data_IF_305717060856
#
_entry.id   IF_305717060856
#
_cell.length_a   1.000
_cell.length_b   1.000
_cell.length_c   1.000
_cell.angle_alpha   90.00
_cell.angle_beta   90.00
_cell.angle_gamma   90.00
#
_symmetry.space_group_name_H-M   'P 1'
#
loop_
_entity.id
_entity.type
_entity.pdbx_description
1 polymer ?
#
# COMPACT_ATOMS: atom_id res chain seq x y z
N UNK A 1 20.17 62.33 3.93
CA UNK A 1 19.99 62.23 5.22
C UNK A 1 18.41 62.95 6.39
N UNK A 2 17.93 62.40 6.84
CA UNK A 2 17.37 61.27 7.05
C UNK A 2 15.71 61.69 7.78
N UNK A 3 14.78 61.27 7.36
CA UNK A 3 13.95 62.13 8.11
C UNK A 3 13.16 60.96 9.43
N UNK A 4 13.06 61.30 10.35
CA UNK A 4 12.24 60.16 11.53
C UNK A 4 10.85 60.17 11.70
N UNK A 5 9.78 59.62 11.15
CA UNK A 5 9.15 58.75 12.29
C UNK A 5 8.22 59.51 13.14
N UNK A 6 6.81 58.80 13.55
CA UNK A 6 5.74 58.49 13.07
C UNK A 6 4.31 58.89 13.30
N UNK A 7 3.35 58.57 12.68
CA UNK A 7 2.39 58.63 12.48
C UNK A 7 1.32 59.00 13.69
N UNK A 8 -0.25 59.50 13.67
CA UNK A 8 -1.58 59.48 14.33
C UNK A 8 -2.38 58.72 13.63
N UNK A 9 -3.45 58.45 14.37
CA UNK A 9 -5.18 58.58 14.10
C UNK A 9 -5.50 57.10 13.68
N UNK A 10 -6.36 56.95 13.95
CA UNK A 10 -7.79 56.09 14.29
C UNK A 10 -8.85 56.05 15.07
N UNK A 11 -10.03 56.98 14.47
CA UNK A 11 -10.75 57.55 15.38
C UNK A 11 -12.57 56.99 14.86
N UNK A 12 -13.42 55.95 15.12
CA UNK A 12 -15.01 56.41 14.79
C UNK A 12 -15.39 56.38 13.31
N UNK A 13 -16.29 55.74 13.35
CA UNK A 13 -17.48 55.32 12.92
C UNK A 13 -18.27 56.05 11.91
N UNK A 14 -19.59 55.04 11.34
CA UNK A 14 -20.83 54.63 12.46
C UNK A 14 -21.17 53.11 11.24
N UNK A 15 -22.69 52.55 12.14
CA UNK A 15 -23.57 51.80 12.00
C UNK A 15 -24.18 51.95 10.14
N UNK A 16 -24.79 50.71 10.03
CA UNK A 16 -26.37 50.43 9.74
C UNK A 16 -26.55 48.73 10.61
N UNK A 17 -27.08 49.14 11.16
CA UNK A 17 -28.12 47.89 11.78
C UNK A 17 -29.24 47.36 11.18
N UNK A 18 -28.58 45.63 11.48
CA UNK A 18 -30.33 44.92 11.10
C UNK A 18 -30.33 44.18 12.03
N UNK A 19 -31.50 44.31 12.98
CA UNK A 19 -31.59 43.29 14.18
C UNK A 19 -31.97 41.80 13.96
N UNK A 20 -31.53 41.07 14.35
CA UNK A 20 -32.39 39.35 14.64
C UNK A 20 -31.65 39.16 15.82
N UNK A 21 -32.57 39.02 17.46
CA UNK A 21 -32.98 38.71 18.23
C UNK A 21 -31.82 37.19 18.81
N UNK A 22 -30.69 37.52 19.45
CA UNK A 22 -30.32 37.01 21.01
C UNK A 22 -30.81 35.64 21.20
N UNK A 23 -29.86 34.52 21.43
CA UNK A 23 -29.79 33.90 22.45
C UNK A 23 -29.35 32.16 22.01
N UNK A 24 -28.47 32.35 20.93
CA UNK A 24 -27.64 31.06 20.44
C UNK A 24 -26.17 31.63 21.42
N UNK A 25 -25.89 30.59 22.13
CA UNK A 25 -24.56 30.20 22.71
C UNK A 25 -23.67 29.97 21.58
N UNK A 26 -22.24 30.67 21.46
CA UNK A 26 -21.22 30.38 20.48
C UNK A 26 -20.45 29.20 20.97
N UNK A 27 -20.81 28.16 20.31
CA UNK A 27 -19.53 27.01 20.97
C UNK A 27 -18.80 26.81 20.12
N UNK A 28 -17.33 27.61 20.68
CA UNK A 28 -16.52 27.44 20.30
C UNK A 28 -15.88 25.71 20.26
N UNK A 29 -15.00 25.28 19.13
CA UNK A 29 -14.95 24.21 19.65
C UNK A 29 -13.42 24.17 20.07
N UNK A 30 -12.45 23.95 20.55
CA UNK A 30 -10.94 24.08 20.47
C UNK A 30 -10.51 22.47 20.70
N UNK A 31 -9.86 21.94 19.42
CA UNK A 31 -9.11 20.78 19.32
C UNK A 31 -8.04 21.08 19.46
N UNK A 32 -7.13 21.74 20.26
CA UNK A 32 -5.72 21.76 20.33
C UNK A 32 -5.01 20.20 21.01
N UNK A 33 -5.48 19.61 21.94
CA UNK A 33 -5.43 18.67 22.69
C UNK A 33 -6.57 17.15 22.27
N UNK A 34 -6.68 17.15 21.02
CA UNK A 34 -7.65 16.08 20.73
C UNK A 34 -6.83 14.70 20.46
N UNK A 35 -7.18 13.48 21.44
CA UNK A 35 -6.37 12.45 21.08
C UNK A 35 -7.09 11.39 20.15
N UNK A 36 -6.64 11.17 19.28
CA UNK A 36 -7.04 9.68 17.99
C UNK A 36 -7.23 8.72 18.43
N UNK A 37 -8.01 7.95 19.55
CA UNK A 37 -7.86 6.34 19.27
C UNK A 37 -8.88 5.70 18.48
N UNK A 38 -8.39 4.60 17.97
CA UNK A 38 -8.80 3.91 17.54
C UNK A 38 -9.08 2.55 18.01
N UNK A 39 -10.24 1.69 17.42
CA UNK A 39 -10.36 0.58 17.92
C UNK A 39 -11.40 -0.10 17.24
N UNK A 40 -11.30 -0.94 16.96
CA UNK A 40 -12.14 -2.00 16.40
C UNK A 40 -13.29 -3.08 16.80
N UNK A 41 -13.07 -2.63 18.17
CA UNK A 41 -14.41 -3.19 19.43
C UNK A 41 -15.14 -2.01 20.05
N UNK A 42 -16.00 -2.07 20.47
CA UNK A 42 -16.69 -0.80 21.06
C UNK A 42 -17.41 -1.92 22.19
N UNK A 43 -17.75 -1.41 22.89
CA UNK A 43 -18.54 -2.34 24.35
C UNK A 43 -19.26 -1.16 25.35
N UNK A 44 -20.93 -1.23 25.38
CA UNK A 44 -21.27 -0.23 25.84
C UNK A 44 -21.44 -0.81 27.26
N UNK A 45 -21.47 -0.08 28.47
CA UNK A 45 -21.88 -0.61 29.52
C UNK A 45 -22.57 0.26 30.57
N UNK A 46 -23.41 0.32 31.15
CA UNK A 46 -23.80 1.15 32.12
C UNK A 46 -23.96 0.76 33.56
N UNK A 47 -24.68 1.96 34.38
CA UNK A 47 -24.75 1.48 35.75
C UNK A 47 -26.02 3.13 35.93
N UNK A 48 -26.21 3.37 37.32
CA UNK A 48 -27.61 4.51 37.18
C UNK A 48 -26.78 5.69 37.06
N UNK A 49 -25.42 5.73 37.58
CA UNK A 49 -25.19 7.17 37.27
C UNK A 49 -24.45 7.34 35.91
N UNK A 50 -24.06 6.44 35.43
CA UNK A 50 -22.74 6.70 34.66
C UNK A 50 -23.29 5.29 33.09
N UNK A 51 -22.67 6.09 32.15
CA UNK A 51 -22.55 5.06 30.93
C UNK A 51 -20.85 4.73 30.48
N UNK A 52 -20.54 4.21 30.05
CA UNK A 52 -19.45 3.71 29.84
C UNK A 52 -18.96 2.81 28.48
N UNK A 53 -18.36 3.50 28.08
CA UNK A 53 -18.42 3.45 26.06
C UNK A 53 -16.42 2.79 26.49
N UNK A 54 -16.71 1.46 26.03
CA UNK A 54 -15.15 1.11 26.20
C UNK A 54 -14.70 0.46 24.85
N UNK A 55 -13.32 1.29 24.65
CA UNK A 55 -12.80 1.01 23.69
C UNK A 55 -11.50 0.13 23.51
N UNK A 56 -11.71 -0.99 22.31
CA UNK A 56 -10.38 -2.20 22.47
C UNK A 56 -9.51 -2.49 21.24
N UNK A 57 -8.65 -3.18 20.88
CA UNK A 57 -8.10 -3.81 19.87
C UNK A 57 -8.63 -5.65 20.26
N UNK A 58 -9.14 -6.23 19.22
CA UNK A 58 -8.71 -7.11 19.20
C UNK A 58 -7.13 -8.01 18.90
N UNK A 59 -6.64 -8.81 19.71
CA UNK A 59 -5.23 -9.52 19.54
C UNK A 59 -6.08 -11.01 19.36
N UNK A 60 -5.77 -11.04 17.51
CA UNK A 60 -5.47 -12.51 17.11
C UNK A 60 -4.64 -13.50 17.57
N UNK A 61 -5.09 -14.37 18.76
CA UNK A 61 -4.11 -15.18 19.40
C UNK A 61 -4.22 -16.63 18.01
N UNK A 62 -3.07 -17.31 18.77
CA UNK A 62 -2.87 -18.43 17.62
C UNK A 62 -4.66 -19.54 17.93
N UNK A 63 -5.28 -20.06 16.67
CA UNK A 63 -6.19 -21.13 16.70
C UNK A 63 -6.15 -22.16 17.24
N UNK A 64 -6.45 -22.02 19.44
CA UNK A 64 -6.73 -23.48 19.83
C UNK A 64 -7.07 -22.92 21.12
N UNK A 65 -7.72 -21.65 21.13
CA UNK A 65 -8.60 -21.33 23.11
C UNK A 65 -9.74 -20.72 22.32
N UNK A 66 -10.83 -21.24 22.91
CA UNK A 66 -12.42 -21.08 23.05
C UNK A 66 -12.82 -19.35 23.76
N UNK A 67 -11.53 -19.46 24.12
CA UNK A 67 -11.84 -17.92 24.89
C UNK A 67 -10.41 -16.77 24.60
N UNK A 68 -11.62 -15.79 23.86
CA UNK A 68 -11.03 -14.85 22.96
C UNK A 68 -10.78 -13.33 24.28
N UNK A 69 -9.30 -13.10 24.08
CA UNK A 69 -9.52 -11.83 25.32
C UNK A 69 -9.26 -10.62 24.59
N UNK A 70 -10.65 -9.84 24.84
CA UNK A 70 -10.49 -8.63 24.36
C UNK A 70 -9.46 -7.68 24.81
N UNK A 71 -8.61 -7.03 24.94
CA UNK A 71 -7.91 -5.99 25.48
C UNK A 71 -8.90 -4.35 25.63
N UNK A 72 -9.44 -3.95 26.16
CA UNK A 72 -10.00 -2.98 26.07
C UNK A 72 -9.01 -1.91 26.93
N UNK A 73 -8.57 -1.31 25.98
CA UNK A 73 -7.53 -0.11 26.14
C UNK A 73 -7.76 1.49 26.79
N UNK A 74 -8.79 1.92 26.19
CA UNK A 74 -9.61 3.28 26.17
C UNK A 74 -11.04 3.12 26.93
N UNK A 75 -11.19 4.09 27.96
CA UNK A 75 -12.91 4.19 28.32
C UNK A 75 -13.18 5.45 28.33
N UNK A 76 -14.16 5.50 27.99
CA UNK A 76 -15.10 7.19 27.92
C UNK A 76 -15.94 6.64 29.54
N UNK A 77 -16.25 7.60 30.36
CA UNK A 77 -17.26 7.39 30.95
C UNK A 77 -18.15 9.19 30.44
N UNK A 78 -19.90 8.56 30.51
CA UNK A 78 -20.61 9.43 30.42
C UNK A 78 -21.80 9.47 31.36
N UNK A 79 -21.90 10.56 31.93
CA UNK A 79 -23.50 10.63 32.36
C UNK A 79 -24.23 10.40 31.39
N UNK A 80 -25.75 9.71 31.65
CA UNK A 80 -27.11 9.47 30.96
C UNK A 80 -27.03 10.61 30.38
N UNK A 81 -27.43 11.69 30.51
CA UNK A 81 -27.82 12.71 29.50
C UNK A 81 -26.82 13.30 28.21
N UNK A 82 -25.46 13.18 28.81
CA UNK A 82 -24.74 13.29 27.89
C UNK A 82 -24.56 11.88 26.96
N UNK A 83 -24.97 10.80 27.10
CA UNK A 83 -24.95 9.85 26.27
C UNK A 83 -26.13 9.54 25.63
N UNK A 84 -27.48 10.26 26.01
CA UNK A 84 -28.55 10.22 25.38
C UNK A 84 -28.09 11.17 23.81
N UNK A 85 -27.32 12.27 24.33
CA UNK A 85 -27.02 13.43 23.53
C UNK A 85 -26.25 13.19 22.08
N UNK A 86 -25.34 12.56 22.52
CA UNK A 86 -24.55 11.47 21.74
C UNK A 86 -24.77 10.46 20.93
N UNK A 87 -25.58 9.54 21.64
CA UNK A 87 -26.61 8.90 20.62
C UNK A 87 -27.39 9.44 19.96
N UNK A 88 -28.20 10.09 20.17
CA UNK A 88 -28.90 10.74 18.70
C UNK A 88 -27.88 11.52 17.63
N UNK A 89 -26.97 12.41 18.10
CA UNK A 89 -26.06 13.15 17.26
C UNK A 89 -25.06 11.90 16.73
N UNK A 90 -24.88 10.62 16.60
CA UNK A 90 -24.52 9.49 16.13
C UNK A 90 -25.41 8.72 15.21
N UNK A 91 -26.54 8.92 15.85
CA UNK A 91 -27.73 8.39 14.77
C UNK A 91 -27.81 9.24 13.62
N UNK A 92 -27.65 10.24 13.56
CA UNK A 92 -28.06 11.30 12.77
C UNK A 92 -26.82 11.44 11.97
N UNK A 93 -25.37 11.27 12.21
CA UNK A 93 -24.49 11.06 11.46
C UNK A 93 -24.63 10.01 10.74
N UNK A 94 -24.85 8.62 11.31
CA UNK A 94 -24.70 7.30 10.60
C UNK A 94 -26.08 7.63 9.27
N UNK A 95 -27.33 8.10 9.69
CA UNK A 95 -28.07 7.60 8.62
C UNK A 95 -27.68 8.92 7.23
N UNK A 96 -26.88 9.99 7.79
CA UNK A 96 -26.60 10.59 6.77
C UNK A 96 -25.47 10.42 5.85
N UNK A 97 -24.72 9.58 6.30
CA UNK A 97 -23.58 8.19 5.37
C UNK A 97 -24.58 7.69 5.12
N UNK A 98 -25.06 6.93 5.48
CA UNK A 98 -26.35 5.40 4.76
C UNK A 98 -26.62 6.19 3.59
N UNK A 99 -27.45 7.40 3.35
CA UNK A 99 -28.03 8.20 2.85
C UNK A 99 -27.65 8.41 1.54
N UNK A 100 -26.15 8.24 1.83
CA UNK A 100 -24.93 8.97 0.42
C UNK A 100 -24.24 7.66 0.17
N UNK A 101 -23.86 6.48 1.36
CA UNK A 101 -22.92 5.42 0.98
C UNK A 101 -23.94 3.93 0.70
N UNK A 102 -24.61 4.40 0.88
CA UNK A 102 -25.54 2.75 1.12
C UNK A 102 -25.71 2.29 2.78
N UNK A 103 -26.68 1.02 3.18
CA UNK A 103 -27.16 0.79 4.64
C UNK A 103 -25.76 0.05 4.93
N UNK A 104 -25.37 0.37 6.74
CA UNK A 104 -24.57 -0.52 6.95
C UNK A 104 -24.87 -1.91 7.56
N UNK A 105 -24.61 -3.03 7.40
CA UNK A 105 -25.51 -4.52 7.62
C UNK A 105 -24.81 -4.46 9.29
N UNK A 106 -25.53 -4.33 10.05
CA UNK A 106 -25.13 -4.69 11.74
C UNK A 106 -25.21 -6.06 11.78
N UNK A 107 -24.07 -6.41 12.38
CA UNK A 107 -23.81 -7.83 12.65
C UNK A 107 -24.27 -7.31 14.44
N UNK A 108 -25.08 -8.41 14.69
CA UNK A 108 -25.57 -9.21 16.15
C UNK A 108 -24.58 -9.41 17.32
N UNK A 109 -24.41 -8.83 17.80
CA UNK A 109 -23.25 -9.53 19.08
C UNK A 109 -24.33 -10.91 19.72
N UNK A 110 -23.92 -11.84 19.18
CA UNK A 110 -24.08 -13.31 20.02
C UNK A 110 -25.29 -13.58 20.52
N UNK A 111 -25.89 -14.01 19.80
CA UNK A 111 -26.62 -15.30 20.25
C UNK A 111 -26.66 -16.59 19.56
N UNK A 112 -26.27 -17.13 20.60
CA UNK A 112 -25.39 -18.87 20.65
C UNK A 112 -26.59 -19.67 20.53
N UNK A 113 -27.08 -20.22 19.07
CA UNK A 113 -27.86 -21.53 18.95
C UNK A 113 -27.10 -22.14 17.72
N UNK A 114 -26.72 -23.24 17.77
CA UNK A 114 -26.54 -24.06 17.29
C UNK A 114 -25.93 -23.89 15.57
N UNK A 115 -25.21 -24.32 14.58
CA UNK A 115 -25.28 -25.05 13.56
C UNK A 115 -25.20 -24.42 12.40
N UNK A 116 -23.76 -23.66 11.89
CA UNK A 116 -23.22 -24.19 10.80
C UNK A 116 -21.72 -23.72 10.79
N UNK A 117 -20.45 -24.46 10.60
CA UNK A 117 -19.17 -24.26 10.72
C UNK A 117 -19.03 -22.99 9.80
N UNK A 118 -18.89 -21.49 9.95
CA UNK A 118 -17.95 -20.37 8.81
C UNK A 118 -16.96 -20.02 9.06
N UNK A 119 -15.75 -20.21 8.45
CA UNK A 119 -14.24 -19.99 8.65
C UNK A 119 -14.20 -18.33 8.72
N UNK A 120 -12.87 -18.15 9.13
CA UNK A 120 -12.75 -17.06 9.88
C UNK A 120 -11.57 -16.13 8.78
N UNK A 121 -11.80 -14.81 9.06
CA UNK A 121 -11.59 -13.54 8.52
C UNK A 121 -12.44 -12.22 7.57
N UNK A 122 -12.78 -11.27 8.98
CA UNK A 122 -12.68 -10.03 8.44
C UNK A 122 -11.43 -9.59 8.03
N UNK A 123 -11.41 -9.48 6.89
CA UNK A 123 -10.44 -8.44 5.87
C UNK A 123 -10.59 -7.30 5.90
N UNK A 124 -9.77 -6.12 5.26
CA UNK A 124 -9.88 -4.71 5.16
C UNK A 124 -10.70 -4.85 3.55
N UNK A 125 -11.95 -4.19 3.48
CA UNK A 125 -12.22 -3.87 2.35
C UNK A 125 -11.37 -4.19 0.97
N UNK A 126 -11.14 -5.37 0.79
CA UNK A 126 -10.04 -5.80 -0.46
C UNK A 126 -10.71 -6.81 -1.21
N UNK A 127 -11.04 -6.76 -2.26
CA UNK A 127 -11.90 -7.77 -2.73
C UNK A 127 -13.68 -7.52 -3.08
N UNK A 128 -14.63 -6.67 -3.53
CA UNK A 128 -15.70 -6.53 -3.81
C UNK A 128 -16.20 -8.00 -4.46
N UNK A 129 -15.34 -9.23 -4.78
CA UNK A 129 -15.52 -9.95 -5.52
C UNK A 129 -14.91 -11.55 -4.76
N UNK A 130 -15.54 -12.33 -4.22
CA UNK A 130 -15.16 -13.55 -3.99
C UNK A 130 -14.46 -14.33 -4.38
N UNK A 131 -14.28 -13.90 -5.61
CA UNK A 131 -13.13 -14.86 -6.52
C UNK A 131 -11.88 -14.28 -6.50
N UNK A 132 -11.35 -12.83 -6.64
CA UNK A 132 -10.64 -12.01 -6.18
C UNK A 132 -9.34 -12.48 -5.49
N UNK A 133 -10.68 -13.04 -4.17
CA UNK A 133 -10.18 -13.50 -2.60
C UNK A 133 -9.52 -14.87 -2.41
N UNK A 134 -10.28 -15.63 -3.62
CA UNK A 134 -9.63 -16.64 -3.45
C UNK A 134 -8.85 -17.14 -4.40
N UNK A 135 -8.35 -16.25 -5.33
CA UNK A 135 -6.73 -16.65 -6.68
C UNK A 135 -6.01 -15.48 -5.39
N UNK A 136 -5.84 -14.65 -4.64
CA UNK A 136 -4.91 -14.22 -3.85
C UNK A 136 -4.60 -15.47 -2.99
N UNK A 137 -5.30 -15.88 -2.22
CA UNK A 137 -5.15 -16.72 -0.81
C UNK A 137 -4.32 -18.21 -1.65
N UNK A 138 -4.69 -18.69 -3.10
CA UNK A 138 -4.19 -19.57 -3.78
C UNK A 138 -2.37 -19.74 -3.93
N UNK A 139 -1.55 -18.48 -4.13
CA UNK A 139 -0.26 -18.65 -4.02
C UNK A 139 0.25 -19.13 -2.73
N UNK A 140 -0.16 -18.44 -1.63
CA UNK A 140 0.05 -18.95 -0.17
C UNK A 140 -0.47 -20.14 0.12
N UNK A 141 -1.41 -21.01 -0.33
CA UNK A 141 -1.70 -22.31 -0.23
C UNK A 141 -0.83 -23.31 -0.87
N UNK A 142 -0.53 -22.81 -2.36
CA UNK A 142 0.28 -23.79 -3.15
C UNK A 142 1.66 -23.59 -2.51
N UNK A 143 2.25 -22.38 -1.99
CA UNK A 143 3.33 -22.51 -1.22
C UNK A 143 3.78 -23.23 -0.09
N UNK A 144 2.96 -23.17 1.15
CA UNK A 144 2.64 -23.55 2.27
C UNK A 144 2.27 -25.62 1.49
N UNK A 145 1.53 -25.77 0.38
CA UNK A 145 1.72 -27.52 0.35
C UNK A 145 3.21 -28.00 0.31
N UNK A 146 3.75 -26.86 -1.04
CA UNK A 146 5.01 -27.27 -1.32
C UNK A 146 6.10 -26.83 -0.13
N UNK A 147 6.16 -26.97 1.16
CA UNK A 147 7.25 -26.43 2.11
C UNK A 147 7.87 -25.66 2.20
N UNK A 148 7.64 -24.53 1.58
CA UNK A 148 8.62 -23.62 1.00
C UNK A 148 8.88 -22.56 1.72
N UNK A 149 9.74 -21.87 2.55
CA UNK A 149 10.16 -20.91 2.48
C UNK A 149 10.11 -20.03 1.61
N UNK A 150 10.13 -18.35 2.45
CA UNK A 150 9.65 -17.30 1.56
C UNK A 150 9.79 -15.54 2.06
N UNK A 151 10.10 -15.04 1.39
CA UNK A 151 10.49 -13.58 1.63
C UNK A 151 8.50 -12.97 1.25
N UNK A 152 8.02 -12.32 2.49
CA UNK A 152 7.28 -11.29 1.61
C UNK A 152 7.73 -9.73 1.87
N UNK A 153 6.99 -9.47 0.53
CA UNK A 153 7.15 -7.52 0.66
C UNK A 153 5.58 -7.64 0.25
N UNK A 154 5.29 -6.24 0.06
CA UNK A 154 4.30 -5.76 0.57
C UNK A 154 4.44 -4.39 -0.57
N UNK A 155 3.21 -4.05 -0.78
CA UNK A 155 3.11 -2.38 -2.16
C UNK A 155 1.90 -2.26 -2.21
N UNK A 156 1.57 -0.57 -2.44
CA UNK A 156 0.61 0.02 -2.40
C UNK A 156 1.20 0.94 -3.69
N UNK A 157 -0.02 0.96 -5.24
CA UNK A 157 -0.24 1.68 -5.95
C UNK A 157 -0.69 2.67 -6.47
N UNK A 158 -0.94 3.99 -6.35
CA UNK A 158 -1.28 5.02 -6.92
C UNK A 158 -1.37 5.46 -8.37
N UNK A 159 -2.40 5.38 -8.89
CA UNK A 159 -2.58 5.89 -10.38
C UNK A 159 -3.79 7.26 -10.10
N UNK A 160 -4.50 7.74 -11.44
CA UNK A 160 -5.91 8.68 -11.25
C UNK A 160 -6.62 7.74 -10.48
N UNK A 161 -7.54 8.15 -9.54
CA UNK A 161 -8.87 7.87 -8.87
C UNK A 161 -8.46 6.39 -7.96
N UNK A 162 -7.47 5.60 -8.29
CA UNK A 162 -7.20 4.11 -8.18
C UNK A 162 -5.59 4.06 -6.81
N UNK A 163 -6.45 3.23 -5.68
CA UNK A 163 -5.21 2.94 -4.76
C UNK A 163 -5.46 1.56 -4.85
N UNK A 164 -4.59 0.79 -4.97
CA UNK A 164 -4.61 -0.70 -5.20
C UNK A 164 -3.64 -1.24 -3.67
N UNK A 165 -4.21 -1.78 -2.38
CA UNK A 165 -3.36 -1.94 -1.82
C UNK A 165 -3.21 -3.21 -1.26
N UNK A 166 -3.97 -4.24 -2.02
CA UNK A 166 -3.76 -5.75 -1.85
C UNK A 166 -2.74 -6.25 -3.42
N UNK A 167 -1.37 -5.77 -2.94
CA UNK A 167 -0.30 -6.19 -3.76
C UNK A 167 0.52 -6.74 -2.72
N UNK A 168 1.68 -7.65 -3.51
CA UNK A 168 2.59 -8.52 -3.03
C UNK A 168 3.71 -9.25 -3.36
N UNK A 169 4.68 -9.41 -3.10
CA UNK A 169 5.22 -10.36 -3.83
C UNK A 169 5.92 -11.65 -2.59
N UNK A 170 5.74 -12.90 -2.88
CA UNK A 170 6.48 -13.95 -2.26
C UNK A 170 7.83 -14.10 -3.09
N UNK A 171 9.00 -13.63 -2.43
CA UNK A 171 10.78 -14.67 -2.86
C UNK A 171 10.77 -15.59 -2.25
N UNK A 172 11.54 -16.88 -3.28
CA UNK A 172 11.78 -18.25 -3.06
C UNK A 172 12.85 -18.01 -3.54
N UNK A 173 14.20 -18.29 -2.67
CA UNK A 173 15.24 -18.36 -3.38
C UNK A 173 15.02 -19.85 -4.34
N UNK A 174 15.53 -19.94 -5.44
CA UNK A 174 15.73 -20.86 -6.08
C UNK A 174 17.03 -21.27 -5.87
N UNK A 175 16.51 -22.87 -5.43
CA UNK A 175 17.65 -24.19 -5.52
C UNK A 175 17.29 -25.47 -7.06
N UNK A 176 18.12 -26.21 -7.11
CA UNK A 176 18.15 -27.28 -8.22
C UNK A 176 16.58 -28.22 -7.56
N UNK A 177 16.99 -28.44 -6.35
CA UNK A 177 15.81 -29.63 -6.06
C UNK A 177 14.64 -28.83 -5.68
N UNK A 178 13.87 -27.68 -5.96
CA UNK A 178 12.69 -26.91 -5.99
C UNK A 178 12.11 -26.73 -6.97
N UNK A 179 12.81 -27.06 -8.63
CA UNK A 179 12.88 -26.74 -9.74
C UNK A 179 11.59 -27.23 -10.37
N UNK A 180 10.64 -28.33 -9.76
CA UNK A 180 9.83 -28.96 -10.04
C UNK A 180 9.03 -28.63 -9.31
N UNK A 181 9.17 -28.38 -8.30
CA UNK A 181 8.01 -27.66 -7.44
C UNK A 181 7.19 -26.02 -7.67
N UNK A 182 8.16 -25.69 -8.25
CA UNK A 182 8.19 -24.44 -8.56
C UNK A 182 7.36 -23.91 -10.27
N UNK A 183 7.43 -25.21 -10.84
CA UNK A 183 7.03 -25.30 -12.55
C UNK A 183 5.54 -25.81 -11.98
N UNK A 184 5.60 -27.04 -10.94
CA UNK A 184 4.17 -26.74 -10.49
C UNK A 184 2.98 -25.73 -10.15
N UNK A 185 3.80 -24.92 -8.92
CA UNK A 185 3.20 -23.64 -8.97
C UNK A 185 2.70 -22.76 -9.66
N UNK A 186 3.75 -22.39 -10.70
CA UNK A 186 3.01 -21.50 -11.89
C UNK A 186 1.83 -22.73 -12.47
N UNK A 187 2.02 -24.11 -12.98
CA UNK A 187 0.67 -24.76 -13.79
C UNK A 187 -0.37 -24.07 -12.87
N UNK A 188 -0.40 -24.64 -11.37
CA UNK A 188 -1.60 -24.66 -10.50
C UNK A 188 -2.21 -23.28 -10.26
N UNK A 189 -0.97 -22.26 -10.55
CA UNK A 189 -1.73 -20.67 -10.96
C UNK A 189 -2.32 -19.95 -12.42
N UNK A 190 -2.77 -21.52 -13.56
CA UNK A 190 -2.59 -20.97 -14.99
C UNK A 190 -1.98 -20.27 -15.87
N UNK A 191 -0.52 -20.25 -15.25
CA UNK A 191 -0.18 -19.48 -16.44
C UNK A 191 0.07 -20.07 -17.27
N UNK A 192 -0.43 -18.93 -18.56
CA UNK A 192 -0.12 -19.53 -19.92
C UNK A 192 0.82 -20.36 -20.73
N UNK A 193 0.80 -20.83 -21.29
CA UNK A 193 1.60 -21.99 -21.91
C UNK A 193 2.67 -21.72 -22.87
N UNK A 194 2.53 -20.61 -23.03
CA UNK A 194 3.57 -19.74 -23.68
C UNK A 194 4.76 -18.81 -22.79
N UNK A 195 3.73 -18.46 -21.53
CA UNK A 195 4.81 -18.35 -20.62
C UNK A 195 5.51 -19.18 -20.03
N UNK A 196 5.10 -20.23 -19.29
CA UNK A 196 5.80 -21.19 -18.82
C UNK A 196 6.69 -21.91 -19.75
N UNK A 197 6.72 -22.14 -21.33
CA UNK A 197 7.65 -22.59 -21.94
C UNK A 197 8.83 -21.69 -21.20
N UNK A 198 8.86 -20.07 -21.88
CA UNK A 198 9.94 -19.18 -21.25
C UNK A 198 10.43 -19.30 -19.78
N UNK A 199 9.34 -19.80 -19.10
CA UNK A 199 9.75 -19.61 -17.55
C UNK A 199 10.78 -20.92 -17.62
N UNK A 200 10.49 -21.97 -17.97
CA UNK A 200 11.21 -23.15 -17.89
C UNK A 200 12.48 -23.07 -18.43
N UNK A 201 13.05 -22.40 -19.56
CA UNK A 201 14.03 -22.07 -20.41
C UNK A 201 15.11 -21.24 -19.52
N UNK A 202 14.36 -20.42 -18.50
CA UNK A 202 15.26 -19.48 -18.48
C UNK A 202 15.32 -20.25 -16.59
N UNK A 203 14.38 -21.05 -16.23
CA UNK A 203 14.35 -20.98 -14.70
C UNK A 203 15.76 -21.43 -13.94
N UNK A 204 17.14 -22.16 -14.84
CA UNK A 204 17.81 -22.68 -14.42
C UNK A 204 18.78 -21.89 -14.03
N UNK A 205 19.02 -20.60 -14.84
CA UNK A 205 19.54 -19.80 -14.71
C UNK A 205 19.30 -18.46 -13.75
N UNK A 206 17.88 -19.11 -12.97
CA UNK A 206 17.82 -17.99 -12.12
C UNK A 206 18.19 -18.15 -10.67
N UNK A 207 18.23 -17.15 -9.93
CA UNK A 207 18.54 -17.16 -8.21
C UNK A 207 17.56 -16.93 -7.35
N UNK A 208 16.34 -16.36 -7.96
CA UNK A 208 15.06 -16.17 -6.93
C UNK A 208 14.10 -16.18 -8.19
N UNK A 209 12.97 -16.81 -7.26
CA UNK A 209 11.69 -16.26 -8.26
C UNK A 209 10.19 -15.94 -7.15
N UNK A 210 10.46 -15.00 -7.97
CA UNK A 210 8.89 -13.98 -6.81
C UNK A 210 7.70 -14.29 -7.95
N UNK A 211 6.89 -14.98 -6.69
CA UNK A 211 5.08 -14.85 -6.93
C UNK A 211 4.37 -13.48 -6.47
N UNK A 212 4.03 -13.27 -7.53
CA UNK A 212 3.21 -11.20 -7.15
C UNK A 212 2.11 -11.58 -7.61
N UNK A 213 1.07 -10.99 -6.72
CA UNK A 213 -0.40 -10.35 -6.78
C UNK A 213 -0.88 -9.41 -6.73
N UNK A 214 -1.65 -8.59 -7.25
CA UNK A 214 -1.81 -7.17 -7.68
C UNK A 214 -3.96 -7.10 -8.08
N UNK A 215 -4.76 -6.98 -7.36
CA UNK A 215 -5.60 -6.87 -7.60
C UNK A 215 -6.52 -5.26 -7.75
N UNK A 216 -7.44 -5.23 -8.40
CA UNK A 216 -8.34 -3.96 -8.45
C UNK A 216 -9.79 -4.13 -8.11
N UNK A 217 -11.07 -3.69 -8.22
CA UNK A 217 -12.12 -4.39 -8.23
C UNK A 217 -12.74 -5.09 -9.04
N UNK A 218 -12.42 -4.93 -10.30
CA UNK A 218 -13.09 -6.04 -11.36
C UNK A 218 -11.75 -6.80 -12.09
N UNK A 219 -10.23 -6.72 -11.49
CA UNK A 219 -9.49 -7.84 -12.25
C UNK A 219 -8.58 -7.83 -11.08
N UNK A 220 -7.61 -9.28 -11.07
CA UNK A 220 -6.50 -9.65 -10.46
C UNK A 220 -5.43 -10.34 -11.52
N UNK A 221 -4.31 -10.03 -11.37
CA UNK A 221 -3.51 -10.21 -11.69
C UNK A 221 -2.10 -11.12 -10.82
N UNK A 222 -1.91 -12.25 -11.79
CA UNK A 222 -0.67 -12.86 -11.26
C UNK A 222 0.66 -12.45 -12.13
N UNK A 223 1.82 -12.62 -11.02
CA UNK A 223 3.05 -12.56 -11.58
C UNK A 223 4.23 -13.26 -11.58
N UNK A 224 4.66 -13.74 -12.19
CA UNK A 224 5.92 -14.66 -11.82
C UNK A 224 7.46 -13.58 -12.17
N UNK A 225 8.59 -13.93 -11.63
CA UNK A 225 9.73 -13.06 -11.98
C UNK A 225 10.57 -14.35 -11.71
N UNK A 226 12.01 -13.88 -12.40
CA UNK A 226 12.97 -14.76 -12.68
C UNK A 226 13.61 -13.77 -12.25
N UNK A 227 14.44 -13.87 -10.72
CA UNK A 227 15.88 -12.88 -10.76
C UNK A 227 17.16 -13.59 -11.52
N UNK A 228 18.10 -12.75 -11.79
CA UNK A 228 19.63 -13.29 -12.45
C UNK A 228 20.40 -12.72 -11.68
N UNK A 229 20.51 -12.68 -10.34
CA UNK A 229 21.49 -11.44 -9.19
C UNK A 229 23.16 -12.37 -9.32
N UNK A 230 23.31 -13.43 -9.65
CA UNK A 230 24.33 -13.80 -9.65
C UNK A 230 24.71 -13.71 -10.74
N UNK A 231 24.25 -13.16 -11.91
CA UNK A 231 24.76 -12.87 -13.58
C UNK A 231 25.96 -11.06 -12.72
N UNK A 232 24.71 -10.64 -12.49
CA UNK A 232 24.97 -9.16 -12.15
C UNK A 232 26.23 -9.34 -11.22
N UNK A 233 26.37 -10.02 -10.20
CA UNK A 233 27.68 -10.29 -9.21
C UNK A 233 28.51 -10.60 -9.79
N UNK A 234 28.46 -11.38 -10.62
CA UNK A 234 29.86 -12.09 -11.20
C UNK A 234 30.16 -11.12 -12.20
N UNK A 235 29.46 -10.78 -13.04
CA UNK A 235 30.25 -9.64 -13.76
C UNK A 235 30.62 -7.88 -13.32
N UNK A 236 30.06 -7.80 -12.14
CA UNK A 236 30.90 -7.00 -11.32
C UNK A 236 31.85 -7.48 -10.85
N UNK A 237 32.28 -8.47 -10.22
CA UNK A 237 33.02 -9.37 -10.00
C UNK A 237 34.60 -9.15 -10.79
N UNK A 238 34.46 -9.20 -12.22
CA UNK A 238 34.76 -9.53 -13.33
C UNK A 238 35.39 -8.30 -13.92
N UNK A 239 34.73 -7.20 -13.52
CA UNK A 239 35.09 -6.13 -14.23
C UNK A 239 34.30 -5.02 -13.16
N UNK A 240 35.15 -4.75 -11.65
CA UNK A 240 34.66 -3.85 -11.01
C UNK A 240 33.83 -2.39 -11.57
N UNK A 241 34.07 -2.03 -12.81
CA UNK A 241 33.55 -0.72 -13.23
C UNK A 241 32.65 -0.85 -14.42
N UNK A 242 32.24 -2.42 -14.40
CA UNK A 242 30.99 -2.44 -15.32
C UNK A 242 30.10 -1.22 -15.36
N UNK A 243 29.39 -0.94 -16.24
CA UNK A 243 28.16 0.33 -15.93
C UNK A 243 27.17 -0.26 -17.57
N UNK A 244 27.54 -1.58 -17.94
CA UNK A 244 26.77 -1.89 -19.19
C UNK A 244 25.24 -2.55 -18.59
N UNK A 245 23.98 -2.12 -19.25
CA UNK A 245 22.84 -2.70 -18.81
C UNK A 245 22.53 -3.89 -18.83
N UNK A 246 22.37 -4.28 -17.49
CA UNK A 246 22.38 -6.16 -17.56
C UNK A 246 20.61 -6.43 -16.91
N UNK A 247 20.10 -7.58 -17.77
CA UNK A 247 18.71 -8.32 -17.29
C UNK A 247 19.11 -8.83 -15.68
N UNK A 248 18.28 -8.42 -15.28
CA UNK A 248 18.31 -8.50 -13.56
C UNK A 248 16.81 -9.61 -13.40
N UNK A 249 15.47 -8.79 -14.01
CA UNK A 249 14.14 -10.09 -14.32
C UNK A 249 13.60 -9.78 -15.18
N UNK A 250 13.24 -11.39 -15.31
CA UNK A 250 12.28 -11.63 -16.75
C UNK A 250 11.20 -12.27 -15.60
N UNK A 251 9.92 -10.93 -16.15
CA UNK A 251 8.41 -10.98 -15.39
C UNK A 251 7.47 -11.15 -16.06
N UNK A 252 6.60 -12.59 -15.99
CA UNK A 252 5.66 -12.91 -16.61
C UNK A 252 4.58 -12.40 -16.19
N UNK A 253 3.73 -11.88 -17.04
CA UNK A 253 1.97 -11.36 -16.02
C UNK A 253 1.34 -11.65 -16.79
N UNK A 254 -0.22 -12.22 -15.95
CA UNK A 254 -0.92 -12.61 -16.78
C UNK A 254 -2.49 -12.15 -16.28
N UNK A 255 -3.55 -12.00 -16.71
CA UNK A 255 -4.65 -11.49 -15.49
C UNK A 255 -5.56 -13.23 -15.09
N UNK A 256 -5.41 -13.53 -13.75
CA UNK A 256 -5.78 -14.76 -12.94
C UNK A 256 -7.02 -15.28 -13.28
N UNK A 257 -8.05 -14.73 -14.11
CA UNK A 257 -9.33 -14.57 -14.41
C UNK A 257 -9.63 -14.98 -15.93
N UNK A 258 -8.86 -14.16 -16.72
CA UNK A 258 -8.81 -15.07 -18.28
C UNK A 258 -6.71 -14.77 -18.57
N UNK A 259 -6.74 -16.17 -18.59
CA UNK A 259 -5.26 -15.91 -19.08
C UNK A 259 -4.63 -15.69 -20.26
N UNK A 260 -5.40 -15.85 -21.56
CA UNK A 260 -5.03 -15.29 -22.13
C UNK A 260 -4.43 -13.97 -22.69
N UNK A 261 -4.65 -12.87 -21.68
CA UNK A 261 -4.56 -11.59 -21.62
C UNK A 261 -3.09 -11.53 -20.59
N UNK A 262 -2.07 -10.67 -20.97
CA UNK A 262 -0.83 -11.18 -20.35
C UNK A 262 0.41 -10.37 -20.96
N UNK A 263 1.45 -10.23 -20.69
CA UNK A 263 2.60 -9.76 -21.30
C UNK A 263 3.93 -10.22 -20.44
N UNK A 264 5.02 -10.64 -21.11
CA UNK A 264 6.85 -10.47 -20.44
C UNK A 264 7.31 -9.07 -20.13
N UNK A 265 7.78 -8.79 -19.69
CA UNK A 265 8.61 -7.81 -18.90
C UNK A 265 9.86 -8.05 -18.41
N UNK A 266 10.86 -7.08 -18.91
CA UNK A 266 12.47 -7.07 -19.20
C UNK A 266 12.77 -6.01 -18.23
N UNK A 267 13.07 -6.42 -16.90
CA UNK A 267 13.84 -5.41 -16.15
C UNK A 267 15.22 -5.40 -16.04
N UNK A 268 15.83 -4.62 -16.92
CA UNK A 268 17.05 -4.26 -17.60
C UNK A 268 17.65 -3.00 -16.17
N UNK A 269 18.46 -3.87 -15.65
CA UNK A 269 19.34 -2.89 -14.57
C UNK A 269 20.72 -2.13 -14.82
N UNK A 270 20.60 -0.97 -14.74
CA UNK A 270 22.28 -0.07 -15.12
C UNK A 270 23.18 0.20 -13.63
N UNK A 271 24.08 -0.86 -13.93
CA UNK A 271 25.11 -1.22 -12.37
C UNK A 271 25.70 0.19 -12.36
N UNK A 272 26.24 0.66 -10.87
CA UNK A 272 26.59 1.45 -10.28
C UNK A 272 26.71 3.22 -10.97
N UNK A 273 25.01 3.57 -11.14
CA UNK A 273 24.41 4.49 -12.15
C UNK A 273 24.33 5.68 -10.58
N UNK A 274 25.47 6.41 -11.02
CA UNK A 274 24.93 7.69 -10.17
C UNK A 274 24.03 8.32 -9.63
N UNK A 275 23.09 8.65 -9.02
CA UNK A 275 22.02 9.22 -8.41
C UNK A 275 21.29 10.29 -9.59
N UNK A 276 22.24 10.83 -10.00
CA UNK A 276 21.97 12.15 -10.79
C UNK A 276 21.57 11.76 -12.16
N UNK A 277 22.52 10.54 -12.33
CA UNK A 277 22.53 10.03 -13.64
C UNK A 277 20.74 9.10 -13.58
N UNK A 278 20.51 8.68 -13.03
CA UNK A 278 19.17 8.06 -12.38
C UNK A 278 18.24 9.26 -12.82
N UNK A 279 18.07 10.35 -12.05
CA UNK A 279 16.91 11.27 -12.04
C UNK A 279 17.02 11.91 -13.94
N UNK A 280 17.86 11.94 -14.43
CA UNK A 280 18.24 12.42 -16.07
C UNK A 280 17.00 10.55 -16.35
N UNK A 281 17.33 9.99 -16.55
CA UNK A 281 16.49 8.56 -17.29
C UNK A 281 15.48 8.38 -16.90
N UNK A 282 14.71 8.82 -14.94
CA UNK A 282 13.34 9.08 -14.84
C UNK A 282 12.97 10.16 -16.05
N UNK A 283 13.35 11.21 -16.02
CA UNK A 283 13.10 12.23 -16.78
C UNK A 283 13.12 12.24 -18.06
N UNK A 284 13.69 11.14 -18.75
CA UNK A 284 13.49 10.71 -20.50
C UNK A 284 11.82 9.50 -19.96
N UNK A 285 12.20 8.87 -19.21
CA UNK A 285 10.59 7.86 -19.35
C UNK A 285 9.65 8.72 -19.24
N UNK A 286 9.28 9.67 -19.00
CA UNK A 286 8.40 11.19 -18.69
C UNK A 286 8.07 11.81 -20.14
N UNK A 287 9.36 11.53 -21.24
CA UNK A 287 9.10 12.61 -22.15
C UNK A 287 7.97 12.15 -22.76
N UNK A 288 7.61 13.72 -23.46
CA UNK A 288 6.13 13.84 -23.92
C UNK A 288 5.33 13.98 -22.87
N UNK A 289 5.40 13.32 -22.09
CA UNK A 289 4.00 13.41 -20.97
C UNK A 289 3.81 14.95 -20.01
N UNK A 290 2.70 15.27 -20.62
CA UNK A 290 2.43 16.55 -20.33
C UNK A 290 2.13 17.07 -18.91
N UNK A 291 2.14 15.81 -17.78
CA UNK A 291 2.02 16.38 -16.07
C UNK A 291 2.81 15.70 -15.59
N UNK A 292 3.94 16.43 -14.82
CA UNK A 292 5.31 16.11 -14.62
C UNK A 292 4.77 15.52 -13.28
N UNK A 293 3.80 16.13 -12.50
CA UNK A 293 4.18 15.83 -10.65
C UNK A 293 4.24 14.99 -10.70
N UNK A 294 4.18 13.22 -11.15
CA UNK A 294 4.54 12.27 -10.47
C UNK A 294 5.92 12.14 -10.71
N UNK A 295 6.56 12.52 -11.97
CA UNK A 295 8.24 12.79 -12.28
C UNK A 295 8.98 13.23 -10.50
N UNK A 296 7.98 14.32 -10.74
CA UNK A 296 9.13 15.13 -9.32
C UNK A 296 8.90 15.09 -8.10
N UNK A 297 7.69 13.89 -7.96
CA UNK A 297 7.56 13.26 -6.32
C UNK A 297 8.59 12.49 -6.31
N UNK A 298 8.68 11.70 -7.93
CA UNK A 298 9.93 10.35 -7.66
C UNK A 298 11.28 10.90 -7.33
N UNK A 299 11.55 12.19 -8.17
CA UNK A 299 12.97 12.73 -7.79
C UNK A 299 13.20 13.33 -6.53
N UNK A 300 12.26 13.81 -6.10
CA UNK A 300 12.16 13.77 -4.22
C UNK A 300 12.27 12.71 -3.63
N UNK A 301 11.54 12.06 -3.32
CA UNK A 301 11.89 10.54 -2.79
C UNK A 301 13.19 10.24 -3.01
N UNK A 302 13.75 9.98 -4.31
CA UNK A 302 15.43 9.57 -4.67
C UNK A 302 16.17 10.28 -4.12
N UNK A 303 15.93 11.82 -3.72
CA UNK A 303 16.95 13.09 -3.68
C UNK A 303 17.16 13.03 -1.66
N UNK A 304 15.58 12.43 -1.47
CA UNK A 304 16.02 12.23 0.06
C UNK A 304 16.05 10.99 0.45
N UNK A 305 16.15 9.87 -0.07
CA UNK A 305 16.81 8.72 -0.22
C UNK A 305 18.20 8.77 0.06
N UNK A 306 18.94 9.26 -1.37
CA UNK A 306 20.41 9.72 -1.38
C UNK A 306 21.30 10.76 -0.04
N UNK A 307 20.21 11.74 0.20
CA UNK A 307 20.87 11.78 1.34
C UNK A 307 21.25 11.33 2.59
N UNK A 308 20.81 10.05 2.53
CA UNK A 308 20.66 8.94 3.52
C UNK A 308 22.11 8.04 3.76
N UNK A 309 22.60 8.08 2.29
CA UNK A 309 23.68 6.82 1.72
C UNK A 309 24.97 7.50 1.52
N UNK A 310 26.10 7.05 1.94
CA UNK A 310 27.45 7.60 1.55
C UNK A 310 27.58 7.49 0.12
N UNK A 311 27.54 6.40 -0.39
CA UNK A 311 27.32 5.74 -1.62
C UNK A 311 26.55 6.40 -2.59
N UNK A 312 26.98 7.33 -3.80
CA UNK A 312 26.25 7.42 -4.85
C UNK A 312 24.85 7.29 -5.48
N UNK A 313 24.86 5.43 -5.40
CA UNK A 313 23.93 4.77 -6.33
C UNK A 313 23.11 3.88 -5.55
N UNK A 314 22.00 3.45 -6.20
CA UNK A 314 21.11 2.32 -5.68
C UNK A 314 20.90 1.43 -7.49
N UNK A 315 20.02 0.28 -6.63
CA UNK A 315 19.57 -0.50 -7.73
C UNK A 315 18.40 0.06 -8.63
N UNK A 316 18.80 0.35 -9.66
CA UNK A 316 17.71 0.95 -10.77
C UNK A 316 17.95 -0.12 -11.62
N UNK A 317 16.74 0.26 -12.04
CA UNK A 317 15.63 -0.59 -13.49
C UNK A 317 15.03 0.08 -14.12
N UNK A 318 15.13 -0.36 -15.59
CA UNK A 318 13.87 -0.28 -16.41
C UNK A 318 13.48 -1.07 -17.04
N UNK A 319 12.23 -0.92 -17.02
CA UNK A 319 11.41 -1.60 -17.78
C UNK A 319 10.27 -1.45 -18.79
N UNK A 320 10.50 -2.90 -20.04
CA UNK A 320 10.12 -2.34 -20.92
C UNK A 320 9.38 -4.08 -21.34
N UNK A 321 7.82 -3.62 -21.62
CA UNK A 321 6.95 -4.73 -22.46
C UNK A 321 7.00 -5.10 -23.84
N UNK A 322 7.10 -6.49 -24.53
CA UNK A 322 7.32 -6.92 -25.56
C UNK A 322 5.87 -6.29 -26.14
N UNK A 323 6.28 -5.46 -27.12
CA UNK A 323 4.92 -4.78 -28.24
C UNK A 323 3.91 -4.18 -27.30
N UNK A 324 4.67 -3.52 -26.55
CA UNK A 324 3.71 -2.29 -25.60
C UNK A 324 4.28 -1.02 -25.22
N UNK A 325 3.94 0.09 -25.52
CA UNK A 325 5.10 1.39 -25.14
C UNK A 325 4.90 1.67 -23.98
N UNK A 326 4.46 0.69 -22.81
CA UNK A 326 5.21 1.18 -21.37
C UNK A 326 6.38 2.02 -21.24
N UNK A 327 6.45 2.82 -20.36
CA UNK A 327 7.79 3.08 -20.12
C UNK A 327 7.66 3.05 -18.73
N UNK A 328 8.77 2.50 -17.80
CA UNK A 328 8.59 2.80 -16.09
C UNK A 328 9.83 2.45 -15.68
N UNK A 329 10.20 2.57 -14.34
CA UNK A 329 11.40 2.07 -13.49
C UNK A 329 11.13 1.39 -12.53
N UNK A 330 12.13 1.05 -11.44
CA UNK A 330 12.37 0.45 -10.72
C UNK A 330 13.07 0.97 -9.95
N UNK A 331 13.78 1.26 -8.41
CA UNK A 331 14.74 1.68 -7.77
C UNK A 331 14.40 1.03 -6.60
N UNK A 332 15.60 0.38 -6.02
CA UNK A 332 15.94 -0.76 -4.71
C UNK A 332 16.57 0.67 -3.87
N UNK A 333 15.63 1.36 -2.74
CA UNK A 333 16.10 2.18 -1.71
C UNK A 333 16.17 1.37 -0.11
N UNK A 334 16.21 0.51 -0.02
CA UNK A 334 16.53 -0.11 1.44
C UNK A 334 17.71 0.82 1.88
N UNK A 335 18.45 0.65 1.33
CA UNK A 335 19.72 1.61 1.54
C UNK A 335 19.97 2.85 2.51
N UNK A 336 18.45 3.11 2.36
CA UNK A 336 18.28 4.64 2.76
C UNK A 336 17.92 4.77 4.08
N UNK A 337 16.91 3.19 4.53
CA UNK A 337 16.87 2.31 5.55
C UNK A 337 15.49 3.89 6.41
N UNK A 338 14.57 4.07 5.19
CA UNK A 338 13.67 5.51 5.36
C UNK A 338 12.52 4.37 5.78
N UNK A 339 11.42 4.93 6.76
CA UNK A 339 10.26 4.83 7.20
C UNK A 339 9.56 4.98 6.34
N UNK A 340 7.75 4.53 5.98
CA UNK A 340 7.23 5.43 5.26
C UNK A 340 6.68 6.89 5.83
N UNK A 341 6.63 7.09 6.89
CA UNK A 341 6.31 8.24 7.88
C UNK A 341 7.79 9.22 7.34
N UNK A 342 8.76 8.75 6.74
CA UNK A 342 9.85 10.10 7.06
C UNK A 342 9.22 10.26 5.30
N UNK A 343 8.62 9.85 4.18
CA UNK A 343 8.64 10.12 3.26
C UNK A 343 6.61 10.50 3.30
N UNK A 344 6.33 10.96 4.47
CA UNK A 344 4.93 11.49 4.20
C UNK A 344 4.56 12.69 3.22
N UNK A 345 5.39 13.76 3.40
CA UNK A 345 4.89 14.82 2.93
C UNK A 345 4.50 14.67 1.18
N UNK A 346 5.22 13.54 1.05
CA UNK A 346 5.54 13.60 -0.61
C UNK A 346 4.44 12.13 -1.25
N UNK A 347 4.31 11.09 0.18
CA UNK A 347 3.02 10.59 -0.33
C UNK A 347 1.79 11.27 -0.19
N UNK A 348 1.59 12.53 0.50
CA UNK A 348 0.31 13.60 0.75
C UNK A 348 0.50 13.69 -0.75
N UNK A 349 1.09 14.39 -1.36
CA UNK A 349 1.42 15.49 -2.31
C UNK A 349 0.59 13.71 -3.30
N UNK A 350 1.33 12.69 -3.77
CA UNK A 350 1.66 11.55 -4.51
C UNK A 350 -0.50 11.59 -4.20
N UNK A 351 -0.77 11.43 -2.87
CA UNK A 351 -2.51 11.36 -2.97
C UNK A 351 -3.40 12.16 -3.40
N UNK A 352 -2.59 13.51 -3.17
CA UNK A 352 -3.51 14.77 -4.13
C UNK A 352 -3.30 14.91 -5.62
N UNK A 353 -1.95 14.30 -6.22
CA UNK A 353 -1.87 14.10 -7.36
C UNK A 353 -2.88 13.30 -8.52
N UNK A 354 -2.94 12.11 -7.71
CA UNK A 354 -3.83 10.52 -8.22
C UNK A 354 -5.02 10.91 -7.73
N UNK A 355 -5.57 12.08 -6.83
CA UNK A 355 -7.04 12.36 -6.56
C UNK A 355 -7.55 10.78 -5.80
N UNK A 356 -6.89 10.76 -5.00
CA UNK A 356 -7.14 9.99 -3.92
C UNK A 356 -8.05 9.95 -3.04
N UNK A 357 -8.95 9.49 -2.20
CA UNK A 357 -9.67 9.39 -0.87
C UNK A 357 -8.44 9.89 0.01
N UNK A 358 -8.99 10.54 1.02
CA UNK A 358 -8.26 11.16 2.51
C UNK A 358 -8.51 9.75 2.83
N UNK A 359 -9.88 9.13 2.88
CA UNK A 359 -10.21 8.25 4.29
C UNK A 359 -9.54 6.74 3.53
N UNK A 360 -9.27 6.85 2.38
CA UNK A 360 -9.03 5.21 1.73
C UNK A 360 -7.29 5.17 1.91
N UNK A 361 -6.38 6.32 1.69
CA UNK A 361 -5.17 6.54 1.59
C UNK A 361 -4.92 6.18 3.49
N UNK A 362 -5.65 7.42 3.66
CA UNK A 362 -5.35 7.46 5.41
C UNK A 362 -5.45 5.81 6.17
N UNK A 363 -6.61 4.89 5.47
CA UNK A 363 -6.59 3.68 6.11
C UNK A 363 -5.97 3.06 5.70
N UNK A 364 -5.34 2.95 4.68
CA UNK A 364 -4.07 2.45 4.33
C UNK A 364 -2.91 2.60 5.09
N UNK A 365 -2.79 4.07 5.10
CA UNK A 365 -1.32 4.50 5.59
C UNK A 365 -0.89 4.07 6.87
N UNK A 366 -1.83 4.17 7.58
CA UNK A 366 -1.81 4.23 9.47
C UNK A 366 -1.34 2.50 9.44
N UNK A 367 -1.78 1.80 8.43
CA UNK A 367 -1.17 0.30 9.02
C UNK A 367 0.35 0.09 8.65
N UNK A 368 0.60 0.75 7.71
CA UNK A 368 2.34 0.54 6.82
C UNK A 368 3.11 1.75 7.27
N UNK A 369 3.06 3.04 8.18
CA UNK A 369 3.47 3.98 7.92
C UNK A 369 5.08 3.42 8.61
N UNK A 370 4.66 3.12 9.92
CA UNK A 370 6.18 2.42 10.29
C UNK A 370 7.13 1.28 9.79
N UNK A 371 6.71 1.04 8.70
CA UNK A 371 7.50 -0.02 7.68
C UNK A 371 8.77 0.56 7.17
N UNK A 372 9.68 -0.19 6.85
CA UNK A 372 10.88 0.15 5.70
C UNK A 372 10.30 0.10 4.65
N UNK A 373 10.54 0.79 3.70
CA UNK A 373 10.38 2.12 2.35
C UNK A 373 11.80 0.82 1.94
N UNK A 374 11.34 -0.14 1.07
CA UNK A 374 12.15 -0.45 -0.01
C UNK A 374 12.20 -0.07 -1.27
N UNK A 375 10.59 0.13 -2.14
CA UNK A 375 11.33 0.13 -3.56
C UNK A 375 10.23 1.37 -3.69
N UNK A 376 10.65 2.49 -4.97
CA UNK A 376 9.59 2.94 -5.89
C UNK A 376 9.99 2.45 -6.84
N UNK A 377 8.60 2.49 -7.30
CA UNK A 377 8.79 2.24 -8.73
C UNK A 377 7.49 3.05 -9.30
N UNK A 378 7.61 3.47 -10.96
CA UNK A 378 6.54 4.85 -11.76
C UNK A 378 7.21 4.49 -12.89
N UNK A 379 6.37 5.18 -14.06
CA UNK A 379 5.92 5.80 -14.89
C UNK A 379 4.97 5.66 -15.92
N UNK A 380 5.16 6.07 -17.03
CA UNK A 380 3.76 5.69 -18.22
C UNK A 380 3.42 4.13 -18.52
N UNK A 381 2.33 4.12 -18.50
CA UNK A 381 1.43 3.08 -18.53
C UNK A 381 1.10 2.67 -19.69
N UNK A 382 0.31 1.25 -20.47
CA UNK A 382 0.00 1.63 -22.39
C UNK A 382 -0.67 2.23 -22.05
N UNK A 383 -1.66 3.63 -21.29
CA UNK A 383 -2.95 3.68 -21.93
C UNK A 383 -2.49 5.44 -21.87
N UNK A 384 -0.95 5.60 -21.90
CA UNK A 384 -0.67 7.32 -21.38
C UNK A 384 -0.79 7.53 -19.99
N UNK A 385 -0.60 6.66 -19.46
CA UNK A 385 -1.21 7.19 -17.71
C UNK A 385 0.00 7.18 -16.63
N UNK A 386 0.29 8.01 -16.42
CA UNK A 386 1.38 7.86 -15.05
C UNK A 386 1.13 7.09 -13.78
N UNK A 387 1.94 6.64 -13.25
CA UNK A 387 1.82 5.63 -12.04
C UNK A 387 2.84 5.95 -11.08
N UNK A 388 2.43 5.67 -9.46
CA UNK A 388 3.79 5.32 -8.62
C UNK A 388 3.49 3.91 -7.80
N UNK A 389 4.29 3.06 -7.57
CA UNK A 389 4.52 2.38 -6.49
C UNK A 389 4.89 2.24 -5.05
N UNK A 390 4.86 2.17 -4.39
CA UNK A 390 5.42 1.88 -2.59
C UNK A 390 5.63 0.69 -2.20
N UNK A 391 6.77 -0.25 -2.14
CA UNK A 391 7.14 -1.40 -1.89
C UNK A 391 7.53 -0.60 -0.17
N UNK A 392 7.18 -2.06 0.12
CA UNK A 392 7.63 -1.79 2.21
C UNK A 392 7.96 -3.44 3.19
N UNK A 393 8.53 -3.54 3.47
CA UNK A 393 8.91 -4.31 4.48
C UNK A 393 9.04 -5.55 3.49
N UNK A 394 10.21 -6.25 4.39
CA UNK A 394 10.73 -7.46 3.74
C UNK A 394 10.38 -8.49 5.59
N UNK A 395 9.51 -9.29 4.93
CA UNK A 395 9.12 -10.41 6.50
C UNK A 395 9.52 -12.13 6.43
N UNK A 396 9.92 -12.60 6.59
CA UNK A 396 10.13 -14.21 6.17
C UNK A 396 9.14 -14.68 6.93
N UNK A 397 8.10 -15.49 5.70
CA UNK A 397 7.70 -16.39 6.07
C UNK A 397 7.88 -17.86 5.86
N UNK A 398 7.15 -18.93 6.46
CA UNK A 398 7.79 -20.42 6.51
C UNK A 398 6.29 -21.17 6.40
N UNK A 399 6.22 -22.17 5.18
CA UNK A 399 5.22 -22.98 5.08
C UNK A 399 5.22 -24.24 5.85
N UNK A 400 5.66 -24.43 6.92
CA UNK A 400 5.80 -24.84 8.01
C UNK A 400 4.79 -25.03 9.10
N UNK A 401 3.92 -26.40 9.23
CA UNK A 401 2.61 -26.38 9.86
C UNK A 401 3.16 -26.92 11.33
#
# INVERSE_FOLDING_TARGET
MGGTHLEENKNRRPNADTKQTDGQTRINWIGSNIQSLRANICKVTYTREEIMLLFGRSQRGPMRQKEHNILLTDRIVLSPLIAKRLGAALNNVIQDYESKYGPLEMESPLQTKGGQIASPGKRLPLSNIKETADKSGLIFQLIENHNLEFGYERSFKMAKNTLLGNRFLLGIDKEEKIQEKLLDICKQMDMPKKYLVAFQENLSDANLVLFGFEENERSCVYKVYLEFCEKLKNELHSKPNKTEPVLLHLGFKWDALDNNKGAIAKYTCYPLLPVKNILNRLSNIYDGHKDRTSLEIAKDIINLAASRIVNDSFIYLEVSEDNNPRRSFDINLYKANLQLKDIYPLLSKMRQHYSISSDDFDFLYDQVSTKIFGHLSGGIDREEKDFLTIYYEVSVGSGKN
#
